data_IF_796630279837
#
_entry.id   IF_796630279837
#
_cell.length_a   1.000
_cell.length_b   1.000
_cell.length_c   1.000
_cell.angle_alpha   90.00
_cell.angle_beta   90.00
_cell.angle_gamma   90.00
#
_symmetry.space_group_name_H-M   'P 1'
#
loop_
_entity.id
_entity.type
_entity.pdbx_description
1 polymer ?
#
# COMPACT_ATOMS: atom_id res chain seq x y z
N UNK A 1 8.21 37.41 -27.00
CA UNK A 1 6.96 36.24 -26.83
C UNK A 1 7.19 35.35 -26.29
N UNK A 2 7.54 35.15 -24.37
CA UNK A 2 7.60 34.12 -24.33
C UNK A 2 7.76 33.78 -22.55
N UNK A 3 6.01 33.84 -22.35
CA UNK A 3 5.33 33.87 -21.34
C UNK A 3 4.28 32.65 -21.43
N UNK A 4 4.42 31.57 -22.61
CA UNK A 4 3.05 30.63 -22.52
C UNK A 4 3.60 29.16 -21.79
N UNK A 5 4.74 28.67 -22.04
CA UNK A 5 5.05 27.40 -21.60
C UNK A 5 6.25 27.19 -21.12
N UNK A 6 6.22 25.99 -19.83
CA UNK A 6 7.22 25.53 -19.20
C UNK A 6 7.11 26.09 -17.54
N UNK A 7 6.11 26.34 -17.71
CA UNK A 7 5.76 26.24 -15.62
C UNK A 7 4.49 24.83 -15.70
N UNK A 8 4.69 23.90 -16.20
CA UNK A 8 4.07 22.61 -15.93
C UNK A 8 4.96 22.24 -14.67
N UNK A 9 4.70 23.07 -13.46
CA UNK A 9 5.05 22.53 -12.06
C UNK A 9 4.86 21.24 -12.16
N UNK A 10 5.74 21.00 -12.30
CA UNK A 10 6.21 18.84 -12.09
C UNK A 10 5.43 19.52 -10.73
N UNK A 11 4.62 18.89 -9.85
CA UNK A 11 4.28 18.48 -8.87
C UNK A 11 4.82 18.06 -8.03
N UNK A 12 5.79 18.04 -7.41
CA UNK A 12 7.33 17.15 -6.86
C UNK A 12 6.08 16.66 -5.03
N UNK A 13 5.85 15.14 -5.16
CA UNK A 13 5.64 14.66 -4.07
C UNK A 13 6.51 14.61 -3.19
N UNK A 14 6.21 15.36 -1.87
CA UNK A 14 7.22 14.70 -0.51
C UNK A 14 7.22 13.46 -0.03
N UNK A 15 8.74 12.90 0.01
CA UNK A 15 8.81 11.95 0.46
C UNK A 15 7.86 10.98 1.57
N UNK A 16 7.48 12.00 2.47
CA UNK A 16 6.44 11.99 3.41
C UNK A 16 5.19 11.30 3.13
N UNK A 17 4.42 11.94 1.75
CA UNK A 17 3.27 11.91 1.00
C UNK A 17 3.55 10.96 0.64
N UNK A 18 4.43 10.34 -0.28
CA UNK A 18 4.52 8.91 -0.90
C UNK A 18 4.75 7.99 -0.21
N UNK A 19 5.60 8.04 0.94
CA UNK A 19 5.07 6.76 1.98
C UNK A 19 3.50 6.97 2.33
N UNK A 20 2.80 7.85 2.52
CA UNK A 20 1.73 7.63 3.37
C UNK A 20 0.61 6.80 2.11
N UNK A 21 0.93 7.95 0.87
CA UNK A 21 0.25 7.15 -0.19
C UNK A 21 0.79 5.29 -0.37
N UNK A 22 1.84 5.19 -0.12
CA UNK A 22 2.46 3.52 0.14
C UNK A 22 1.44 3.05 1.14
N UNK A 23 1.26 3.72 2.29
CA UNK A 23 0.87 2.54 3.19
C UNK A 23 -0.52 2.47 2.67
N UNK A 24 -1.61 3.35 2.56
CA UNK A 24 -2.65 3.50 1.93
C UNK A 24 -2.99 2.99 1.17
N UNK A 25 -2.19 2.27 -0.32
CA UNK A 25 -2.21 1.62 -1.33
C UNK A 25 -2.27 0.03 -0.80
N UNK A 26 -1.33 -0.26 -0.22
CA UNK A 26 -1.45 -1.61 0.44
C UNK A 26 -2.39 -1.74 1.43
N UNK A 27 -2.58 -0.80 2.69
CA UNK A 27 -3.59 -1.07 2.93
C UNK A 27 -5.19 -1.88 1.95
N UNK A 28 -5.06 -0.94 1.44
CA UNK A 28 -6.30 -1.24 -0.07
C UNK A 28 -6.35 -2.56 -0.60
N UNK A 29 -5.08 -3.11 -1.11
CA UNK A 29 -4.64 -4.61 -1.46
C UNK A 29 -4.98 -5.45 -0.50
N UNK A 30 -4.60 -5.50 1.12
CA UNK A 30 -4.68 -6.03 1.87
C UNK A 30 -6.07 -5.80 2.11
N UNK A 31 -6.86 -5.02 2.67
CA UNK A 31 -8.42 -5.26 3.18
C UNK A 31 -9.44 -5.61 1.95
N UNK A 32 -8.88 -5.81 0.63
CA UNK A 32 -9.78 -5.87 -0.27
C UNK A 32 -9.33 -7.12 -0.85
N UNK A 33 -8.31 -7.41 -0.51
CA UNK A 33 -7.88 -9.02 -0.94
C UNK A 33 -7.37 -8.92 -2.82
N UNK A 34 -6.61 -7.18 -3.13
CA UNK A 34 -6.66 -6.96 -4.49
C UNK A 34 -5.55 -7.79 -4.94
N UNK A 35 -5.70 -8.69 -6.19
CA UNK A 35 -4.21 -8.62 -7.60
C UNK A 35 -3.35 -7.99 -7.26
N UNK A 36 -2.15 -8.11 -7.20
CA UNK A 36 -0.55 -7.68 -7.22
C UNK A 36 -0.41 -6.84 -8.70
N UNK A 37 -1.23 -7.22 -9.60
CA UNK A 37 -1.29 -6.98 -11.26
C UNK A 37 -2.04 -5.82 -11.27
N UNK A 38 -2.45 -5.58 -9.83
CA UNK A 38 -3.66 -4.18 -10.25
C UNK A 38 -2.19 -3.08 -10.25
N UNK A 39 -0.99 -2.72 -9.58
CA UNK A 39 -0.33 -2.02 -9.77
C UNK A 39 0.44 -1.45 -10.67
N UNK A 40 0.05 -3.01 -11.84
CA UNK A 40 0.82 -2.75 -13.15
C UNK A 40 -0.42 -2.45 -14.35
N UNK A 41 -1.69 -2.31 -13.94
CA UNK A 41 -2.69 -2.10 -14.69
C UNK A 41 -2.94 -0.79 -15.36
N UNK A 42 -3.05 -0.56 -16.15
CA UNK A 42 -2.76 0.91 -17.12
C UNK A 42 -3.82 2.17 -16.67
N UNK A 43 -4.95 1.46 -16.79
CA UNK A 43 -6.42 1.98 -16.30
C UNK A 43 -6.13 2.38 -14.41
N UNK A 44 -5.91 1.64 -13.79
CA UNK A 44 -5.95 1.89 -12.70
C UNK A 44 -4.74 3.25 -12.00
N UNK A 45 -3.34 2.56 -12.81
CA UNK A 45 -1.91 3.51 -12.64
C UNK A 45 -2.89 5.09 -13.31
N UNK A 46 -3.32 5.36 -14.45
CA UNK A 46 -3.61 6.34 -15.19
C UNK A 46 -4.49 7.02 -14.01
N UNK A 47 -5.66 6.21 -13.37
CA UNK A 47 -6.71 6.80 -12.48
C UNK A 47 -5.87 7.51 -11.18
N UNK A 48 -5.20 6.75 -10.70
CA UNK A 48 -4.51 6.97 -9.49
C UNK A 48 -3.74 8.06 -9.55
N UNK A 49 -2.73 8.25 -10.55
CA UNK A 49 -2.15 9.19 -10.97
C UNK A 49 -2.56 10.65 -11.58
N UNK A 50 -3.68 10.48 -11.68
CA UNK A 50 -4.85 11.59 -12.10
C UNK A 50 -5.29 12.20 -11.02
N UNK A 51 -5.35 11.23 -9.67
CA UNK A 51 -5.62 12.19 -8.49
C UNK A 51 -4.46 12.82 -7.60
N UNK A 52 -3.38 12.00 -7.89
CA UNK A 52 -2.03 12.51 -7.00
C UNK A 52 -1.14 12.81 -8.28
N UNK A 53 -0.76 13.63 -8.73
CA UNK A 53 0.57 13.81 -9.65
C UNK A 53 1.47 13.54 -8.97
N UNK A 54 2.07 12.96 -9.15
CA UNK A 54 3.68 12.10 -9.54
C UNK A 54 3.81 11.32 -8.58
N UNK A 55 3.05 11.09 -8.22
CA UNK A 55 2.65 9.61 -6.30
C UNK A 55 3.60 8.49 -8.04
N UNK A 56 4.18 8.03 -7.17
CA UNK A 56 4.99 6.66 -7.76
C UNK A 56 4.57 5.53 -6.93
N UNK A 57 3.57 5.06 -8.20
CA UNK A 57 2.86 3.92 -7.75
C UNK A 57 4.41 2.40 -6.90
N UNK A 58 3.90 1.91 -6.20
CA UNK A 58 5.07 1.07 -6.00
C UNK A 58 5.67 -0.51 -6.61
N UNK A 59 6.75 -0.77 -6.95
CA UNK A 59 6.63 -1.86 -7.76
C UNK A 59 6.25 -3.05 -6.96
N UNK A 60 5.68 -4.68 -7.92
CA UNK A 60 5.16 -5.29 -6.83
C UNK A 60 6.18 -5.88 -5.90
N UNK A 61 7.79 -6.38 -5.94
CA UNK A 61 8.61 -6.67 -5.03
C UNK A 61 8.21 -5.12 -3.70
N UNK A 62 8.39 -3.71 -3.51
CA UNK A 62 8.35 -2.97 -2.96
C UNK A 62 7.17 -3.30 -2.19
N UNK A 63 5.99 -3.95 -2.63
CA UNK A 63 4.74 -3.83 -2.50
C UNK A 63 4.35 -5.59 -1.59
N UNK A 64 5.54 -6.42 -2.10
CA UNK A 64 5.30 -7.84 -1.22
C UNK A 64 6.07 -7.31 -0.02
N UNK A 65 7.27 -6.74 -0.09
CA UNK A 65 8.14 -6.16 1.29
C UNK A 65 7.08 -5.54 2.48
N UNK A 66 6.37 -4.50 1.83
CA UNK A 66 5.07 -3.87 2.50
C UNK A 66 3.88 -4.78 3.78
N UNK A 67 3.71 -5.52 2.56
CA UNK A 67 2.82 -6.59 2.91
C UNK A 67 2.90 -7.77 3.74
N UNK A 68 4.49 -8.16 3.85
CA UNK A 68 4.94 -8.97 4.60
C UNK A 68 5.63 -8.62 6.18
N UNK A 69 5.46 -7.02 5.99
CA UNK A 69 5.71 -6.23 7.13
C UNK A 69 4.78 -5.70 8.16
N UNK A 70 3.67 -5.54 7.18
CA UNK A 70 2.09 -5.85 7.78
C UNK A 70 1.95 -7.09 8.62
N UNK A 71 2.07 -8.40 8.09
CA UNK A 71 1.74 -9.47 8.35
C UNK A 71 2.95 -9.82 9.65
N UNK A 72 3.91 -9.58 9.68
CA UNK A 72 4.62 -9.89 10.89
C UNK A 72 4.54 -9.14 12.21
N UNK A 73 3.94 -7.63 11.92
CA UNK A 73 3.66 -6.83 12.92
C UNK A 73 2.21 -7.35 13.49
N UNK A 74 1.45 -7.87 12.97
CA UNK A 74 -0.15 -8.24 13.35
C UNK A 74 0.33 -9.43 13.95
N UNK A 75 1.08 -10.32 13.22
CA UNK A 75 1.02 -11.42 14.07
C UNK A 75 1.98 -11.68 15.23
N UNK A 76 2.92 -10.56 15.22
CA UNK A 76 3.45 -10.28 16.91
C UNK A 76 2.49 -9.82 17.36
N UNK A 77 2.10 -8.61 16.90
CA UNK A 77 0.75 -7.94 17.91
C UNK A 77 -0.41 -9.52 18.82
N UNK A 78 -0.75 -10.12 17.68
CA UNK A 78 -1.17 -11.71 18.20
C UNK A 78 -0.64 -12.58 19.19
N UNK A 79 0.57 -13.17 18.98
CA UNK A 79 0.81 -13.65 19.32
C UNK A 79 1.10 -13.70 20.71
N UNK A 80 1.84 -11.97 20.99
CA UNK A 80 1.98 -11.43 22.43
C UNK A 80 0.43 -11.28 22.98
N UNK A 81 -0.70 -11.38 22.09
CA UNK A 81 -2.15 -11.05 23.18
C UNK A 81 -2.48 -12.53 23.75
N UNK A 82 -2.11 -13.62 22.73
CA UNK A 82 -2.40 -14.73 22.80
C UNK A 82 -1.47 -15.41 24.63
N UNK A 83 -0.23 -15.17 24.30
CA UNK A 83 0.39 -15.67 25.64
C UNK A 83 -0.04 -14.65 26.81
N UNK A 84 -0.51 -13.35 26.83
CA UNK A 84 -0.76 -13.01 28.04
C UNK A 84 -2.06 -13.38 28.60
N UNK A 85 -2.91 -13.96 27.70
CA UNK A 85 -4.80 -13.53 28.03
C UNK A 85 -5.51 -14.91 27.69
N UNK A 86 -4.48 -15.76 26.49
CA UNK A 86 -4.86 -17.16 26.38
C UNK A 86 -5.46 -18.05 27.00
N UNK A 87 -6.92 -18.04 27.32
CA UNK A 87 -7.33 -19.38 28.11
C UNK A 87 -7.40 -20.51 27.34
N UNK A 88 -7.93 -20.37 26.65
CA UNK A 88 -8.45 -21.82 25.53
C UNK A 88 -7.86 -21.22 24.06
N UNK A 89 -7.16 -21.83 22.95
CA UNK A 89 -7.48 -22.08 21.53
C UNK A 89 -7.95 -23.20 21.20
N UNK A 90 -8.59 -22.54 20.02
CA UNK A 90 -9.85 -23.71 18.93
C UNK A 90 -9.45 -23.18 17.72
N UNK A 91 -9.08 -24.75 16.65
CA UNK A 91 -8.86 -24.39 15.51
C UNK A 91 -9.36 -25.06 14.78
N UNK A 92 -10.22 -24.03 13.98
CA UNK A 92 -11.26 -24.49 12.56
C UNK A 92 -10.59 -24.86 11.61
N UNK A 93 -10.83 -26.28 10.96
CA UNK A 93 -10.16 -26.20 9.36
C UNK A 93 -11.20 -26.17 8.37
N UNK A 94 -11.00 -25.36 7.85
CA UNK A 94 -11.83 -25.68 6.22
C UNK A 94 -11.52 -26.07 5.85
N UNK A 95 -12.02 -27.27 5.22
CA UNK A 95 -11.68 -28.75 3.87
C UNK A 95 -12.17 -27.95 2.66
#
# INVERSE_FOLDING_TARGET
TTNGSIVKAMHIITKRRQQKLFQLLIEFIIQDCQPLNILRNPAFCQFVNNLEVGFQIPCEVTAKKMIDQAYNWSHDQLFGMMNTNGEFVNLIMDL
#
